data_IF_710715360229
#
_entry.id   IF_710715360229
#
_cell.length_a   1.000
_cell.length_b   1.000
_cell.length_c   1.000
_cell.angle_alpha   90.00
_cell.angle_beta   90.00
_cell.angle_gamma   90.00
#
_symmetry.space_group_name_H-M   'P 1'
#
loop_
_entity.id
_entity.type
_entity.pdbx_description
1 polymer ?
#
# COMPACT_ATOMS: atom_id res chain seq x y z
N UNK A 1 5.65 -67.43 12.61
CA UNK A 1 5.21 -66.60 11.60
C UNK A 1 3.96 -66.18 10.88
N UNK A 2 3.49 -65.08 11.35
CA UNK A 2 2.00 -64.29 11.58
C UNK A 2 2.05 -63.16 10.76
N UNK A 3 2.83 -62.89 9.48
CA UNK A 3 2.52 -61.51 9.03
C UNK A 3 0.81 -61.74 8.46
N UNK A 4 0.08 -61.08 9.39
CA UNK A 4 -1.16 -60.96 8.93
C UNK A 4 -1.17 -59.17 8.23
N UNK A 5 -0.68 -59.26 7.01
CA UNK A 5 -1.22 -58.01 6.31
C UNK A 5 -2.90 -57.83 6.25
N UNK A 6 -3.37 -57.06 7.44
CA UNK A 6 -4.40 -56.25 7.45
C UNK A 6 -4.70 -56.12 5.69
N UNK A 7 -5.57 -56.19 4.73
CA UNK A 7 -6.18 -55.89 3.72
C UNK A 7 -6.04 -53.89 4.10
N UNK A 8 -5.32 -53.44 3.09
CA UNK A 8 -5.45 -52.05 3.05
C UNK A 8 -6.50 -51.04 2.96
N UNK A 9 -6.99 -51.18 3.79
CA UNK A 9 -8.71 -50.09 3.49
C UNK A 9 -8.84 -49.58 2.51
N UNK A 10 -9.83 -49.60 1.53
CA UNK A 10 -9.62 -49.62 0.15
C UNK A 10 -10.28 -48.08 0.20
N UNK A 11 -9.97 -46.55 0.58
CA UNK A 11 -10.59 -45.28 0.65
C UNK A 11 -11.58 -45.11 -0.34
N UNK A 12 -12.93 -44.73 0.24
CA UNK A 12 -14.25 -44.27 -0.22
C UNK A 12 -13.84 -43.22 -1.10
N UNK A 13 -14.73 -43.70 -1.97
CA UNK A 13 -14.80 -42.51 -3.29
C UNK A 13 -14.37 -41.01 -2.50
N UNK A 14 -15.60 -40.53 -1.10
CA UNK A 14 -15.90 -39.54 -0.92
C UNK A 14 -14.58 -39.07 -0.18
N UNK A 15 -12.99 -40.03 0.57
CA UNK A 15 -12.10 -39.71 0.84
C UNK A 15 -11.20 -39.75 0.10
N UNK A 16 -10.95 -40.18 -1.02
CA UNK A 16 -10.48 -39.82 -2.36
C UNK A 16 -10.64 -38.24 -3.03
N UNK A 17 -11.95 -38.05 -3.02
CA UNK A 17 -12.34 -36.50 -3.41
C UNK A 17 -11.59 -35.71 -2.66
N UNK A 18 -11.74 -36.20 -1.21
CA UNK A 18 -10.98 -34.84 -0.17
C UNK A 18 -9.71 -34.75 -0.54
N UNK A 19 -9.11 -36.00 -0.79
CA UNK A 19 -6.93 -35.83 -0.93
C UNK A 19 -7.19 -35.02 -2.08
N UNK A 20 -7.68 -35.15 -2.62
CA UNK A 20 -7.49 -34.80 -4.21
C UNK A 20 -7.64 -33.20 -3.80
N UNK A 21 -8.82 -32.36 -3.41
CA UNK A 21 -8.95 -31.11 -2.50
C UNK A 21 -8.35 -30.56 -2.23
N UNK A 22 -7.68 -31.00 -0.23
CA UNK A 22 -6.59 -31.37 0.27
C UNK A 22 -5.32 -30.86 -0.28
N UNK A 23 -4.78 -32.18 -1.32
CA UNK A 23 -3.87 -31.44 -2.29
C UNK A 23 -3.50 -30.33 -2.68
N UNK A 24 -4.79 -29.96 -3.89
CA UNK A 24 -4.39 -28.69 -4.09
C UNK A 24 -4.49 -27.50 -3.59
N UNK A 25 -5.38 -27.79 -2.56
CA UNK A 25 -5.35 -26.06 -1.25
C UNK A 25 -3.73 -26.68 -0.55
N UNK A 26 -3.57 -27.49 -0.18
CA UNK A 26 -1.81 -27.11 -0.29
C UNK A 26 -0.97 -26.96 -0.91
N UNK A 27 -1.17 -27.07 -2.30
CA UNK A 27 0.02 -26.30 -3.13
C UNK A 27 -0.22 -25.05 -3.91
N UNK A 28 -1.40 -25.01 -3.29
CA UNK A 28 -2.03 -23.04 -3.05
C UNK A 28 -1.56 -22.31 -2.12
N UNK A 29 -1.60 -22.81 -1.18
CA UNK A 29 -0.71 -22.55 0.14
C UNK A 29 1.12 -22.19 0.05
N UNK A 30 1.32 -23.41 -0.63
CA UNK A 30 2.99 -23.32 -0.49
C UNK A 30 3.13 -22.55 -1.93
N UNK A 31 2.35 -22.34 -2.58
CA UNK A 31 2.35 -21.17 -3.90
C UNK A 31 2.52 -19.61 -3.12
N UNK A 32 1.93 -19.24 -2.29
CA UNK A 32 1.97 -18.06 -1.64
C UNK A 32 2.79 -17.96 -1.01
N UNK A 33 3.24 -18.75 -0.48
CA UNK A 33 4.37 -18.87 1.19
C UNK A 33 5.38 -18.46 0.15
N UNK A 34 5.85 -19.14 -1.12
CA UNK A 34 7.18 -19.06 -2.25
C UNK A 34 7.01 -17.61 -2.55
N UNK A 35 5.94 -17.16 -3.28
CA UNK A 35 5.61 -15.59 -3.75
C UNK A 35 5.88 -14.87 -2.39
N UNK A 36 5.61 -15.05 -1.28
CA UNK A 36 6.02 -13.94 0.29
C UNK A 36 7.50 -13.81 0.34
N UNK A 37 8.15 -15.50 0.26
CA UNK A 37 9.53 -15.33 0.42
C UNK A 37 10.29 -14.93 -0.69
N UNK A 38 10.14 -14.54 -1.83
CA UNK A 38 10.29 -13.78 -3.18
C UNK A 38 10.44 -12.59 -3.31
N UNK A 39 9.29 -12.31 -2.52
CA UNK A 39 8.93 -10.90 -2.41
C UNK A 39 9.53 -10.09 -1.13
N UNK A 40 9.92 -10.86 0.20
CA UNK A 40 10.77 -10.47 1.29
C UNK A 40 12.25 -10.75 0.34
N UNK A 41 12.97 -11.60 -0.49
CA UNK A 41 14.56 -11.78 -1.20
C UNK A 41 14.61 -10.28 -1.70
N UNK A 42 13.61 -9.92 -2.54
CA UNK A 42 13.57 -8.89 -3.08
C UNK A 42 13.57 -7.55 -2.57
N UNK A 43 12.40 -7.51 -1.04
CA UNK A 43 12.75 -6.46 -0.42
C UNK A 43 14.01 -6.46 0.13
N UNK A 44 14.74 -7.56 0.21
CA UNK A 44 16.34 -7.38 0.84
C UNK A 44 17.37 -7.05 0.21
N UNK A 45 17.54 -7.17 -1.27
CA UNK A 45 18.23 -6.46 -2.08
C UNK A 45 19.08 -5.43 -1.96
N UNK A 46 20.25 -5.48 -1.83
CA UNK A 46 20.72 -4.16 -1.34
C UNK A 46 20.54 -2.85 -3.01
N UNK A 47 20.62 -1.72 -2.06
CA UNK A 47 21.12 -0.43 -3.04
C UNK A 47 22.07 -0.57 -4.04
N UNK A 48 22.25 -0.43 -4.85
CA UNK A 48 23.16 -0.14 -5.54
C UNK A 48 23.40 1.50 -6.61
N UNK A 49 24.61 1.81 -6.63
CA UNK A 49 24.49 3.77 -6.38
C UNK A 49 24.61 3.87 -8.47
N UNK A 50 23.52 4.19 -8.71
CA UNK A 50 23.64 4.66 -10.21
C UNK A 50 24.84 5.69 -10.54
N UNK A 51 25.22 5.01 -12.28
CA UNK A 51 26.56 5.42 -12.46
C UNK A 51 26.44 7.00 -12.95
N UNK A 52 25.43 7.56 -13.37
CA UNK A 52 24.72 8.88 -13.12
C UNK A 52 23.94 9.19 -12.68
N UNK A 53 23.38 9.81 -11.43
CA UNK A 53 22.86 10.47 -10.62
C UNK A 53 21.58 11.25 -11.42
N UNK A 54 20.48 11.50 -11.48
CA UNK A 54 19.20 12.10 -12.32
C UNK A 54 18.36 12.84 -11.43
N UNK A 55 18.02 14.04 -12.03
CA UNK A 55 17.01 14.79 -11.02
C UNK A 55 15.79 14.26 -11.55
N UNK A 56 14.82 13.26 -10.47
CA UNK A 56 13.43 13.15 -11.04
C UNK A 56 12.61 14.24 -10.71
N UNK A 57 12.76 14.91 -9.94
CA UNK A 57 11.53 16.08 -9.86
C UNK A 57 12.84 17.36 -8.81
N UNK A 58 11.87 18.07 -8.14
CA UNK A 58 12.16 18.65 -6.68
C UNK A 58 11.86 18.24 -5.35
N UNK A 59 12.18 18.32 -4.51
CA UNK A 59 12.25 18.23 -2.94
C UNK A 59 11.41 20.12 -2.17
N UNK A 60 11.54 20.17 -1.22
CA UNK A 60 10.57 20.91 -0.23
C UNK A 60 10.67 20.91 0.99
N UNK A 61 11.77 21.37 1.93
CA UNK A 61 11.93 20.93 3.27
C UNK A 61 12.43 21.98 4.28
N UNK A 62 11.72 21.76 5.30
CA UNK A 62 11.82 23.07 6.36
C UNK A 62 13.96 23.15 6.64
N UNK A 63 14.48 24.06 6.44
CA UNK A 63 15.56 24.76 7.36
C UNK A 63 15.20 25.52 8.20
N UNK A 64 16.35 25.50 9.37
CA UNK A 64 16.51 26.76 9.87
C UNK A 64 17.04 27.97 9.60
N UNK A 65 16.24 29.08 9.69
CA UNK A 65 16.18 30.49 9.31
C UNK A 65 17.79 31.02 9.34
N UNK A 66 18.34 31.60 8.83
CA UNK A 66 20.05 32.03 8.40
C UNK A 66 19.75 33.02 9.75
N UNK A 67 18.96 33.75 10.05
CA UNK A 67 19.61 34.72 11.68
C UNK A 67 19.56 33.87 12.43
N UNK A 68 19.28 32.66 12.50
CA UNK A 68 18.97 31.80 14.17
C UNK A 68 20.35 30.87 14.17
N UNK A 69 21.11 30.96 12.80
CA UNK A 69 22.18 30.05 12.26
C UNK A 69 23.07 30.70 13.49
N UNK A 70 23.67 31.54 14.36
CA UNK A 70 24.79 32.27 14.80
C UNK A 70 23.94 32.24 16.19
N UNK A 71 22.87 31.48 16.34
CA UNK A 71 22.13 31.38 18.37
C UNK A 71 22.86 30.22 18.80
N UNK A 72 23.20 30.92 20.50
CA UNK A 72 23.95 29.39 20.70
C UNK A 72 22.96 28.44 21.08
N UNK A 73 21.72 28.06 21.05
CA UNK A 73 20.73 26.96 20.81
C UNK A 73 20.70 26.57 19.39
N UNK A 74 21.14 26.84 18.36
CA UNK A 74 21.22 26.01 16.83
C UNK A 74 20.94 24.99 16.72
N UNK A 75 21.85 24.44 17.64
CA UNK A 75 22.01 22.88 17.13
C UNK A 75 20.77 22.16 18.04
N UNK A 76 20.74 22.38 19.36
CA UNK A 76 18.89 22.12 19.60
C UNK A 76 17.63 22.44 18.74
N UNK A 77 17.76 23.91 18.37
CA UNK A 77 17.15 23.55 16.88
C UNK A 77 17.24 22.50 15.51
N UNK A 78 18.78 22.98 15.33
CA UNK A 78 18.48 21.82 14.12
C UNK A 78 18.05 20.01 14.43
N UNK A 79 18.78 19.46 15.67
CA UNK A 79 18.32 18.57 16.55
C UNK A 79 16.86 18.01 16.31
N UNK A 80 15.82 19.35 16.85
CA UNK A 80 14.33 19.35 16.69
C UNK A 80 13.76 19.20 15.68
N UNK A 81 14.84 19.78 14.10
CA UNK A 81 13.96 19.96 12.92
C UNK A 81 13.83 17.99 12.35
N UNK A 82 15.21 17.83 12.66
CA UNK A 82 15.34 16.24 12.09
C UNK A 82 13.99 15.67 12.51
N UNK A 83 13.84 16.20 13.34
CA UNK A 83 12.95 14.97 14.34
C UNK A 83 11.47 15.23 13.65
N UNK A 84 10.88 16.41 13.11
CA UNK A 84 9.73 17.05 12.94
C UNK A 84 9.53 18.11 11.23
N UNK A 85 10.79 17.18 10.68
CA UNK A 85 10.68 17.63 9.48
C UNK A 85 9.78 16.98 8.56
N UNK A 86 9.10 17.49 7.83
CA UNK A 86 8.40 17.37 6.46
C UNK A 86 9.10 17.23 5.50
N UNK A 87 9.16 16.55 4.59
CA UNK A 87 9.58 16.59 3.06
C UNK A 87 8.44 15.97 1.94
N UNK A 88 8.31 17.22 1.15
CA UNK A 88 7.63 17.05 0.28
C UNK A 88 8.18 17.15 -1.01
N UNK A 89 7.71 16.00 -2.42
CA UNK A 89 8.26 15.94 -3.41
C UNK A 89 7.18 16.47 -4.67
N UNK A 90 7.61 16.91 -5.54
CA UNK A 90 6.31 17.46 -6.78
C UNK A 90 7.65 17.28 -7.73
N UNK A 91 6.95 17.49 -9.33
CA UNK A 91 7.59 17.38 -10.40
C UNK A 91 8.20 18.69 -11.07
N UNK A 92 7.30 20.11 -10.64
CA UNK A 92 8.00 21.51 -10.96
C UNK A 92 8.66 21.93 -9.48
N UNK A 93 9.29 22.44 -9.91
CA UNK A 93 9.72 23.83 -8.45
C UNK A 93 8.61 24.50 -7.72
N UNK A 94 7.59 24.68 -8.50
CA UNK A 94 6.57 25.48 -7.95
C UNK A 94 5.17 24.76 -6.86
N UNK A 95 5.45 24.04 -6.89
CA UNK A 95 4.47 23.06 -5.80
C UNK A 95 2.94 23.58 -5.49
N UNK A 96 2.51 23.92 -6.86
CA UNK A 96 1.26 24.36 -6.86
C UNK A 96 0.31 22.52 -7.41
N UNK A 97 -0.65 22.89 -6.48
CA UNK A 97 -1.67 21.34 -6.75
C UNK A 97 -2.61 22.46 -7.69
N UNK A 98 -3.16 21.77 -8.71
CA UNK A 98 -4.10 21.79 -9.43
C UNK A 98 -5.86 21.73 -8.58
N UNK A 99 -6.45 22.86 -8.43
CA UNK A 99 -7.77 22.69 -7.85
C UNK A 99 -9.24 23.20 -8.73
N UNK A 100 -10.31 22.55 -8.58
CA UNK A 100 -11.07 22.95 -9.40
C UNK A 100 -11.93 23.80 -8.79
N UNK A 101 -12.58 25.04 -9.30
CA UNK A 101 -13.42 25.96 -8.64
C UNK A 101 -14.29 27.01 -9.64
N UNK A 102 -15.52 26.79 -9.26
CA UNK A 102 -16.58 26.75 -10.59
C UNK A 102 -16.45 26.14 -11.67
N UNK A 103 -16.37 24.93 -12.06
CA UNK A 103 -16.20 24.09 -13.20
C UNK A 103 -14.20 24.41 -13.52
N UNK A 104 -13.74 25.80 -13.31
CA UNK A 104 -12.37 25.67 -14.30
C UNK A 104 -11.19 25.17 -13.20
N UNK A 105 -9.77 25.11 -13.15
CA UNK A 105 -8.95 24.43 -12.74
C UNK A 105 -7.98 25.75 -11.95
N UNK A 106 -7.62 25.67 -11.27
CA UNK A 106 -6.52 27.27 -10.90
C UNK A 106 -5.10 26.42 -10.16
N UNK A 107 -4.22 26.67 -10.54
CA UNK A 107 -2.98 26.16 -9.65
C UNK A 107 -2.86 27.05 -8.53
N UNK A 108 -2.80 26.39 -7.45
CA UNK A 108 -3.07 26.80 -5.79
C UNK A 108 -1.51 26.82 -5.26
N UNK A 109 -0.94 27.44 -4.67
CA UNK A 109 0.23 27.50 -3.60
C UNK A 109 -0.28 26.22 -2.65
N UNK A 110 0.43 24.90 -2.64
CA UNK A 110 0.09 24.14 -1.23
C UNK A 110 0.99 24.75 -0.23
N UNK A 111 0.29 25.01 0.92
CA UNK A 111 0.63 25.29 2.24
C UNK A 111 1.61 23.67 2.71
N UNK A 112 2.52 23.66 2.96
CA UNK A 112 3.69 22.84 3.65
C UNK A 112 3.90 23.53 5.24
N UNK A 113 3.49 22.49 6.33
CA UNK A 113 3.84 22.60 7.66
C UNK A 113 4.45 21.52 8.42
N UNK A 114 5.24 21.75 9.45
CA UNK A 114 6.24 20.77 10.34
C UNK A 114 4.97 19.69 10.69
N UNK A 115 5.99 18.64 10.89
CA UNK A 115 5.48 17.78 11.46
C UNK A 115 4.32 17.78 12.54
N UNK A 116 3.02 17.42 12.91
CA UNK A 116 1.96 17.87 13.94
C UNK A 116 2.04 16.15 14.70
N UNK A 117 2.12 16.02 15.69
CA UNK A 117 2.21 15.00 16.78
C UNK A 117 0.63 14.83 16.84
N UNK A 118 -0.01 13.44 16.73
CA UNK A 118 -1.03 13.08 17.49
C UNK A 118 -1.17 12.74 18.99
N UNK A 119 -2.22 12.89 19.86
CA UNK A 119 -2.38 12.71 20.93
C UNK A 119 -1.65 11.32 21.77
N UNK A 120 -1.73 10.36 20.66
CA UNK A 120 -0.75 8.75 21.15
C UNK A 120 0.44 8.98 20.73
N UNK A 121 0.92 9.90 19.41
CA UNK A 121 2.34 9.77 19.33
C UNK A 121 2.79 10.74 19.98
N UNK A 122 2.22 11.53 20.66
CA UNK A 122 2.71 12.52 21.90
C UNK A 122 3.46 11.28 22.99
N UNK A 123 1.90 10.63 23.86
CA UNK A 123 2.16 9.93 25.14
C UNK A 123 3.20 8.67 24.77
N UNK A 124 3.75 8.08 23.47
CA UNK A 124 4.33 6.68 24.02
C UNK A 124 5.64 7.85 23.09
N UNK A 125 5.71 9.12 22.92
CA UNK A 125 6.96 9.40 22.72
C UNK A 125 7.74 8.94 21.19
N UNK A 126 6.81 8.76 20.47
CA UNK A 126 7.42 7.91 19.12
C UNK A 126 8.41 8.05 18.33
N UNK A 127 9.08 9.93 18.80
CA UNK A 127 9.99 10.64 18.43
C UNK A 127 11.13 10.76 18.51
N UNK A 128 10.96 10.30 20.16
CA UNK A 128 12.25 10.63 20.92
C UNK A 128 12.44 11.92 21.34
N UNK A 129 11.32 12.86 21.68
CA UNK A 129 11.33 14.04 21.92
C UNK A 129 11.93 14.24 23.54
N UNK A 130 13.20 15.06 23.90
CA UNK A 130 13.35 15.21 24.92
C UNK A 130 13.00 16.53 25.94
N UNK A 131 12.43 15.97 27.45
CA UNK A 131 11.49 17.19 28.07
C UNK A 131 11.91 18.70 27.69
N UNK A 132 12.76 19.52 27.60
CA UNK A 132 13.05 20.53 26.61
C UNK A 132 12.77 20.81 25.32
N UNK A 133 12.91 19.80 24.23
CA UNK A 133 12.10 19.86 23.01
C UNK A 133 10.63 19.93 23.33
N UNK A 134 10.05 19.21 23.85
CA UNK A 134 8.34 18.90 24.29
C UNK A 134 7.80 20.00 24.83
N UNK A 135 8.34 20.96 25.49
CA UNK A 135 7.87 22.63 25.52
C UNK A 135 7.90 23.29 24.71
N UNK A 136 8.52 22.92 23.23
CA UNK A 136 8.38 24.22 22.08
C UNK A 136 6.88 23.75 21.19
N UNK A 137 6.35 22.65 21.87
CA UNK A 137 4.82 22.52 21.66
C UNK A 137 3.96 22.80 22.28
N UNK A 138 2.54 23.55 21.37
CA UNK A 138 1.37 23.43 22.16
C UNK A 138 0.15 22.81 21.40
N UNK A 139 -0.37 22.36 23.06
CA UNK A 139 -1.54 21.42 22.69
C UNK A 139 -2.98 22.26 22.03
N UNK A 140 -2.73 21.77 20.90
CA UNK A 140 -4.30 22.27 19.89
C UNK A 140 -5.07 21.43 19.74
N UNK A 141 -6.97 21.61 20.35
CA UNK A 141 -7.63 20.93 20.29
C UNK A 141 -8.27 21.37 18.04
N UNK A 142 -8.93 20.32 17.42
CA UNK A 142 -9.34 20.64 16.15
C UNK A 142 -10.51 19.74 16.23
N UNK A 143 -11.34 20.11 15.48
CA UNK A 143 -12.48 19.21 15.47
C UNK A 143 -12.40 18.94 13.43
N UNK A 144 -12.43 16.96 13.41
CA UNK A 144 -12.15 16.81 12.45
C UNK A 144 -13.98 16.69 11.03
N UNK A 145 -14.07 17.43 10.58
CA UNK A 145 -15.30 17.52 9.76
C UNK A 145 -15.40 15.90 9.30
N UNK A 146 -14.33 15.39 8.98
CA UNK A 146 -14.68 14.27 8.15
C UNK A 146 -14.94 12.75 9.53
N UNK A 147 -14.76 12.49 10.83
CA UNK A 147 -14.62 11.67 11.70
C UNK A 147 -15.78 12.16 12.68
N UNK A 148 -16.25 13.19 12.06
CA UNK A 148 -16.70 14.34 13.47
C UNK A 148 -16.38 13.79 14.82
N UNK A 149 -15.12 14.06 14.61
CA UNK A 149 -14.29 14.06 16.06
C UNK A 149 -13.77 14.83 16.62
N UNK A 150 -13.52 15.49 18.00
CA UNK A 150 -11.87 16.28 18.01
C UNK A 150 -10.82 15.62 18.35
N UNK A 151 -9.93 15.95 17.72
CA UNK A 151 -8.85 15.41 17.83
C UNK A 151 -7.83 16.45 18.39
N UNK A 152 -7.21 15.75 19.32
CA UNK A 152 -6.28 16.36 19.84
C UNK A 152 -4.56 16.78 19.39
N UNK A 153 -4.27 17.54 19.01
CA UNK A 153 -2.82 17.63 18.19
C UNK A 153 -1.54 18.46 18.68
N UNK A 154 -0.21 18.21 18.86
CA UNK A 154 0.53 19.10 19.29
C UNK A 154 1.27 19.73 18.56
N UNK A 155 1.35 21.49 18.24
CA UNK A 155 1.87 21.64 17.12
C UNK A 155 3.63 22.36 17.68
N UNK A 156 4.15 22.49 16.70
CA UNK A 156 5.43 23.49 17.15
C UNK A 156 4.94 25.10 16.97
N UNK A 157 5.25 25.43 18.68
CA UNK A 157 4.74 27.08 18.98
C UNK A 157 5.67 27.92 17.75
N UNK A 158 6.38 28.05 17.48
CA UNK A 158 7.83 28.89 16.90
C UNK A 158 7.80 28.53 15.65
N UNK A 159 6.40 28.58 14.29
CA UNK A 159 7.37 27.97 13.30
C UNK A 159 8.13 28.79 12.35
N UNK A 160 7.52 29.91 12.19
CA UNK A 160 8.94 31.06 12.00
C UNK A 160 10.06 31.31 12.25
N UNK A 161 10.77 30.36 12.84
CA UNK A 161 12.23 29.87 13.17
C UNK A 161 12.48 28.76 11.52
N UNK A 162 11.72 28.35 10.71
CA UNK A 162 11.93 27.36 9.88
C UNK A 162 11.13 28.06 8.89
N UNK A 163 12.31 27.68 7.79
CA UNK A 163 11.84 28.65 6.45
C UNK A 163 11.76 27.58 5.50
N UNK A 164 10.87 27.13 4.03
CA UNK A 164 10.91 26.55 3.32
C UNK A 164 11.89 26.39 2.44
N UNK A 165 13.15 25.29 2.12
CA UNK A 165 14.00 26.09 1.08
C UNK A 165 13.40 24.39 -0.03
N UNK A 166 13.67 24.90 -1.30
CA UNK A 166 13.40 24.48 -2.41
C UNK A 166 15.10 23.50 -2.92
N UNK A 167 14.65 22.32 -3.42
CA UNK A 167 16.33 21.60 -3.89
C UNK A 167 15.76 20.57 -5.02
N UNK A 168 16.82 20.25 -5.82
CA UNK A 168 16.62 19.00 -6.78
C UNK A 168 16.30 17.83 -5.70
N UNK A 169 15.33 17.12 -6.56
CA UNK A 169 15.45 15.32 -5.72
C UNK A 169 16.10 14.71 -6.97
N UNK A 170 17.40 14.38 -6.62
CA UNK A 170 18.41 13.64 -7.54
C UNK A 170 18.33 12.31 -7.16
N UNK A 171 18.29 11.34 -7.79
CA UNK A 171 17.84 9.95 -7.28
C UNK A 171 19.44 9.75 -8.19
N UNK A 172 20.40 8.16 -6.64
CA UNK A 172 21.83 8.66 -6.63
C UNK A 172 21.68 6.97 -6.91
N UNK A 173 21.01 6.31 -6.45
CA UNK A 173 21.01 4.83 -5.66
C UNK A 173 19.53 4.37 -6.58
N UNK A 174 19.72 2.83 -6.81
CA UNK A 174 18.18 2.19 -7.30
C UNK A 174 17.80 0.83 -6.70
N UNK A 175 17.50 -0.05 -6.63
CA UNK A 175 17.34 -1.45 -5.79
C UNK A 175 17.68 -2.08 -6.93
N UNK A 176 19.22 -3.17 -6.32
CA UNK A 176 19.57 -4.25 -7.37
C UNK A 176 17.83 -5.42 -7.73
N UNK A 177 18.17 -5.53 -9.27
CA UNK A 177 17.29 -5.91 -9.81
C UNK A 177 17.90 -7.59 -9.82
N UNK A 178 17.04 -8.87 -9.27
CA UNK A 178 17.61 -10.59 -9.09
C UNK A 178 16.84 -10.63 -10.72
N UNK A 179 17.32 -11.23 -11.82
CA UNK A 179 16.46 -11.77 -13.12
C UNK A 179 15.65 -12.94 -12.34
N UNK A 180 16.08 -13.96 -11.52
CA UNK A 180 15.85 -15.38 -11.57
C UNK A 180 14.27 -15.19 -10.44
N UNK A 181 14.70 -14.01 -9.69
CA UNK A 181 13.74 -13.86 -8.63
C UNK A 181 12.36 -13.07 -9.12
N UNK A 182 12.37 -12.16 -10.10
CA UNK A 182 11.44 -11.28 -10.92
C UNK A 182 10.99 -12.82 -12.03
N UNK A 183 11.44 -13.45 -12.63
CA UNK A 183 11.17 -14.55 -13.47
C UNK A 183 10.06 -15.04 -12.87
N UNK A 184 10.67 -15.41 -11.70
CA UNK A 184 9.68 -16.57 -10.51
C UNK A 184 8.23 -15.97 -9.93
N UNK A 185 8.59 -14.63 -9.46
CA UNK A 185 7.59 -14.03 -9.02
C UNK A 185 6.37 -13.51 -10.21
N UNK A 186 7.13 -13.08 -11.50
CA UNK A 186 6.38 -12.88 -12.77
C UNK A 186 5.15 -14.63 -12.71
N UNK A 187 6.19 -15.70 -12.73
CA UNK A 187 5.24 -16.94 -13.56
C UNK A 187 4.20 -17.30 -12.54
N UNK A 188 4.76 -17.29 -11.09
CA UNK A 188 3.60 -17.19 -9.93
C UNK A 188 2.65 -16.64 -10.00
N UNK A 189 2.69 -14.91 -10.29
CA UNK A 189 1.49 -14.02 -10.45
C UNK A 189 0.67 -14.17 -12.04
N UNK A 190 1.22 -14.55 -12.81
CA UNK A 190 0.55 -14.98 -13.99
C UNK A 190 -0.36 -15.91 -14.41
N UNK A 191 0.37 -17.22 -13.02
CA UNK A 191 -0.50 -18.63 -12.89
C UNK A 191 -1.63 -18.56 -11.95
N UNK A 192 -1.56 -17.51 -11.58
CA UNK A 192 -2.90 -16.86 -10.00
C UNK A 192 -3.80 -16.77 -11.20
N UNK A 193 -3.73 -15.23 -11.54
CA UNK A 193 -4.41 -14.39 -11.92
C UNK A 193 -5.10 -14.88 -13.38
N UNK A 194 -4.17 -15.85 -14.30
CA UNK A 194 -4.68 -16.62 -15.11
C UNK A 194 -5.90 -17.58 -14.81
N UNK A 195 -5.64 -18.52 -13.93
CA UNK A 195 -6.48 -19.43 -13.05
C UNK A 195 -7.93 -19.06 -12.11
N UNK A 196 -7.65 -17.87 -12.04
CA UNK A 196 -8.51 -16.69 -10.76
C UNK A 196 -8.17 -17.58 -9.30
N UNK A 197 -6.65 -17.94 -9.34
CA UNK A 197 -6.66 -18.80 -7.74
C UNK A 197 -6.89 -18.16 -6.51
N UNK A 198 -6.65 -16.64 -6.75
CA UNK A 198 -6.77 -15.37 -5.43
C UNK A 198 -7.93 -15.69 -4.36
N UNK A 199 -9.22 -15.83 -4.72
CA UNK A 199 -10.09 -16.05 -4.09
C UNK A 199 -10.02 -17.10 -2.91
N UNK A 200 -9.64 -18.42 -3.95
CA UNK A 200 -8.98 -19.58 -2.54
C UNK A 200 -7.91 -19.45 -2.23
N UNK A 201 -6.89 -18.71 -2.41
CA UNK A 201 -5.73 -18.80 -1.26
C UNK A 201 -5.57 -17.57 -0.26
N UNK A 202 -6.57 -16.82 -0.57
CA UNK A 202 -6.84 -15.83 0.21
C UNK A 202 -8.05 -16.13 1.14
N UNK A 203 -8.66 -16.79 0.99
CA UNK A 203 -9.40 -17.68 2.01
C UNK A 203 -9.14 -18.80 3.01
N UNK A 204 -8.18 -19.70 2.07
CA UNK A 204 -7.16 -20.63 2.77
C UNK A 204 -6.11 -19.95 4.15
N UNK A 205 -5.15 -18.94 3.32
CA UNK A 205 -4.09 -18.15 4.22
C UNK A 205 -4.68 -16.77 5.25
N UNK A 206 -5.49 -16.21 5.09
CA UNK A 206 -6.17 -15.19 5.12
C UNK A 206 -7.20 -15.13 6.03
N UNK A 207 -8.16 -16.23 5.76
CA UNK A 207 -9.81 -16.32 6.30
C UNK A 207 -10.33 -15.88 5.47
N UNK A 208 -11.87 -15.82 6.04
CA UNK A 208 -12.76 -14.89 5.21
C UNK A 208 -12.59 -13.43 5.28
N UNK A 209 -11.85 -12.77 5.01
CA UNK A 209 -11.91 -11.09 4.82
C UNK A 209 -13.13 -11.14 4.06
N UNK A 210 -14.38 -9.85 5.06
CA UNK A 210 -15.84 -9.09 4.72
C UNK A 210 -15.43 -8.38 3.53
N UNK A 211 -14.05 -7.79 3.15
CA UNK A 211 -13.52 -6.51 2.22
C UNK A 211 -13.27 -7.36 0.54
N UNK A 212 -13.58 -8.57 0.47
CA UNK A 212 -13.39 -9.47 -0.97
C UNK A 212 -14.65 -9.45 -1.53
N UNK A 213 -15.84 -9.50 -0.99
CA UNK A 213 -17.17 -9.29 -0.90
C UNK A 213 -17.84 -8.76 -2.30
N UNK A 214 -16.79 -7.79 -2.82
CA UNK A 214 -17.26 -6.67 -3.67
C UNK A 214 -16.57 -7.75 -4.99
N UNK A 215 -15.29 -7.42 -4.95
CA UNK A 215 -14.23 -8.04 -6.17
C UNK A 215 -14.68 -9.07 -7.10
N UNK A 216 -14.80 -10.16 -5.95
CA UNK A 216 -14.99 -11.16 -6.30
C UNK A 216 -16.56 -11.49 -6.96
N UNK A 217 -17.45 -11.14 -6.59
CA UNK A 217 -18.92 -11.17 -6.85
C UNK A 217 -19.11 -10.68 -8.11
N UNK A 218 -18.24 -10.52 -8.91
CA UNK A 218 -19.21 -10.67 -10.33
C UNK A 218 -19.66 -12.34 -10.56
N UNK A 219 -21.10 -11.63 -9.94
CA UNK A 219 -22.00 -12.26 -10.49
C UNK A 219 -22.27 -12.82 -12.02
N UNK A 220 -21.71 -14.04 -12.80
CA UNK A 220 -21.66 -14.26 -14.06
C UNK A 220 -22.45 -13.21 -14.63
N UNK A 221 -22.07 -12.41 -15.53
CA UNK A 221 -23.74 -11.80 -16.17
C UNK A 221 -24.55 -12.02 -16.57
N UNK A 222 -26.00 -12.03 -16.27
CA UNK A 222 -26.43 -12.70 -16.98
C UNK A 222 -27.36 -12.81 -17.76
N UNK A 223 -25.98 -13.80 -19.03
CA UNK A 223 -26.54 -13.76 -20.39
C UNK A 223 -27.63 -14.74 -20.89
N UNK A 224 -28.98 -13.57 -20.93
CA UNK A 224 -29.84 -13.95 -21.19
C UNK A 224 -29.97 -14.60 -22.63
N UNK A 225 -30.04 -16.07 -22.93
CA UNK A 225 -29.69 -16.62 -24.27
C UNK A 225 -30.97 -16.20 -25.03
N UNK A 226 -31.96 -15.53 -24.54
CA UNK A 226 -33.32 -15.14 -25.18
C UNK A 226 -33.33 -13.46 -25.52
N UNK A 227 -32.15 -13.27 -25.03
CA UNK A 227 -32.12 -11.26 -25.18
C UNK A 227 -31.74 -10.88 -26.46
N UNK A 228 -31.30 -11.68 -27.52
CA UNK A 228 -30.69 -11.43 -28.65
C UNK A 228 -31.46 -12.22 -29.78
N UNK A 229 -32.65 -12.77 -29.65
CA UNK A 229 -33.44 -13.37 -30.43
C UNK A 229 -34.80 -12.24 -31.03
N UNK A 230 -34.61 -12.53 -32.32
CA UNK A 230 -35.42 -11.21 -33.14
C UNK A 230 -37.16 -11.57 -32.28
N UNK A 231 -38.01 -10.54 -32.54
CA UNK A 231 -39.33 -10.88 -32.39
C UNK A 231 -39.99 -11.72 -33.03
N UNK A 232 -39.25 -12.57 -34.37
CA UNK A 232 -40.56 -13.08 -35.27
C UNK A 232 -39.58 -14.01 -35.50
N UNK A 233 -38.72 -14.70 -34.48
CA UNK A 233 -38.20 -16.23 -34.94
C UNK A 233 -38.94 -17.37 -34.08
N UNK A 234 -38.84 -18.03 -35.10
CA UNK A 234 -40.22 -19.42 -35.22
C UNK A 234 -39.95 -20.00 -33.17
N UNK A 235 -41.37 -20.78 -32.91
CA UNK A 235 -41.34 -21.34 -31.51
C UNK A 235 -40.10 -22.62 -31.51
N UNK A 236 -39.39 -22.90 -32.55
CA UNK A 236 -38.81 -24.12 -32.64
C UNK A 236 -37.11 -23.28 -32.46
N UNK A 237 -37.16 -22.36 -32.76
CA UNK A 237 -35.25 -21.45 -32.23
C UNK A 237 -35.13 -21.42 -30.33
N UNK A 238 -36.37 -21.19 -29.72
CA UNK A 238 -37.01 -21.40 -28.58
C UNK A 238 -36.03 -22.53 -27.89
N UNK A 239 -36.52 -23.77 -28.12
CA UNK A 239 -36.22 -25.26 -27.87
C UNK A 239 -34.87 -25.52 -28.22
N UNK A 240 -34.47 -25.14 -29.04
CA UNK A 240 -33.34 -25.55 -29.61
C UNK A 240 -32.35 -25.14 -28.47
N UNK A 241 -32.45 -23.53 -27.65
CA UNK A 241 -31.45 -22.92 -26.93
C UNK A 241 -32.03 -23.50 -25.35
N UNK A 242 -32.59 -24.75 -25.23
CA UNK A 242 -32.94 -25.49 -23.71
C UNK A 242 -31.76 -26.86 -24.07
N UNK A 243 -31.23 -27.00 -24.83
CA UNK A 243 -30.72 -28.32 -24.72
C UNK A 243 -29.34 -27.97 -24.72
#
# INVERSE_FOLDING_TARGET
MNTHEWPRCIKSARRKRRLVKTGRDKQLIQMDKRRDELREQRRLLPMVALEHPYQRGWKRFFVLRDDHKHNPRKDFYEALLMKINTVEYHQDKSFKRKKRRKQRYVYQAKPQILRELSQHSWDINRINLTEQEKVCFTRVETFDVKTYRTEVKYVFAEPWRYVLKVAPHMVTHTKMIDADIERELAWIDEHIDNNHLWPRINLLTRGRSYRWKDEFNDRPKYINKFKNTPRYACKEAYLELET
#
